data_IF_558110275703
#
_entry.id   IF_558110275703
#
_cell.length_a   1.000
_cell.length_b   1.000
_cell.length_c   1.000
_cell.angle_alpha   90.00
_cell.angle_beta   90.00
_cell.angle_gamma   90.00
#
_symmetry.space_group_name_H-M   'P 1'
#
loop_
_entity.id
_entity.type
_entity.pdbx_description
1 polymer ?
#
# COMPACT_ATOMS: atom_id res chain seq x y z
N UNK A 1 15.72 -1.77 5.07
CA UNK A 1 14.11 -1.50 5.26
C UNK A 1 14.07 -2.07 3.45
N UNK A 2 12.89 -2.64 2.98
CA UNK A 2 12.37 -3.65 1.95
C UNK A 2 12.25 -2.12 1.51
N UNK A 3 12.43 -1.72 -0.29
CA UNK A 3 11.74 -1.09 -1.07
C UNK A 3 10.29 -1.48 -1.55
N UNK A 4 9.28 -0.51 -1.76
CA UNK A 4 8.35 -1.11 -1.86
C UNK A 4 8.01 -0.86 -3.46
N UNK A 5 7.30 -1.89 -4.41
CA UNK A 5 6.71 -1.11 -5.26
C UNK A 5 5.33 -0.72 -5.73
N UNK A 6 4.75 -0.20 -6.66
CA UNK A 6 3.70 0.71 -7.17
C UNK A 6 2.57 -0.81 -7.34
N UNK A 7 1.44 -0.84 -6.90
CA UNK A 7 0.49 -1.69 -6.43
C UNK A 7 -0.14 -1.48 -8.09
N UNK A 8 -0.41 -2.25 -8.64
CA UNK A 8 -0.61 -2.75 -9.94
C UNK A 8 -2.22 -3.34 -9.66
N UNK A 9 -3.40 -3.06 -10.72
CA UNK A 9 -3.53 -1.69 -11.33
C UNK A 9 -3.46 -0.48 -10.68
N UNK A 10 -3.50 0.54 -10.88
CA UNK A 10 -3.48 1.88 -10.18
C UNK A 10 -4.55 2.16 -9.80
N UNK A 11 -4.86 2.09 -8.62
CA UNK A 11 -5.92 2.85 -7.95
C UNK A 11 -6.37 4.45 -8.23
N UNK A 12 -7.36 4.87 -8.75
CA UNK A 12 -7.55 5.86 -8.75
C UNK A 12 -7.96 7.43 -7.41
N UNK A 13 -8.17 6.69 -6.44
CA UNK A 13 -8.26 7.34 -5.22
C UNK A 13 -7.78 6.20 -4.16
N UNK A 14 -7.33 6.59 -2.80
CA UNK A 14 -7.41 5.83 -1.77
C UNK A 14 -8.57 5.16 -1.21
N UNK A 15 -10.21 5.91 -1.31
CA UNK A 15 -11.21 5.13 -1.09
C UNK A 15 -11.63 3.59 -2.22
N UNK A 16 -11.02 3.72 -3.00
CA UNK A 16 -11.11 2.78 -4.00
C UNK A 16 -9.88 1.77 -3.05
N UNK A 17 -8.98 2.13 -3.18
CA UNK A 17 -8.00 1.16 -2.16
C UNK A 17 -8.72 0.51 -1.00
N UNK A 18 -9.32 1.47 -0.34
CA UNK A 18 -9.71 0.83 1.05
C UNK A 18 -10.72 -0.18 1.18
N UNK A 19 -11.64 -0.16 -0.39
CA UNK A 19 -12.31 -0.98 -0.67
C UNK A 19 -11.67 -2.50 -1.06
N UNK A 20 -10.73 -2.51 -1.77
CA UNK A 20 -10.01 -3.45 -2.57
C UNK A 20 -9.23 -4.09 -1.38
N UNK A 21 -8.77 -3.55 -0.67
CA UNK A 21 -8.18 -4.05 0.55
C UNK A 21 -8.73 -3.78 2.29
N UNK A 22 -10.03 -4.50 2.39
CA UNK A 22 -10.85 -3.90 3.50
C UNK A 22 -10.65 -4.41 4.61
N UNK A 23 -9.56 -5.31 4.41
CA UNK A 23 -8.68 -5.75 5.97
C UNK A 23 -7.64 -5.09 6.35
N UNK A 24 -7.69 -4.75 7.50
CA UNK A 24 -6.75 -4.31 8.56
C UNK A 24 -5.82 -4.99 9.01
N UNK A 25 -4.12 -4.90 8.57
CA UNK A 25 -3.36 -5.79 9.45
C UNK A 25 -2.46 -4.69 10.20
N UNK A 26 -2.84 -5.23 11.65
CA UNK A 26 -1.75 -4.51 12.75
C UNK A 26 -0.17 -4.80 12.68
N UNK A 27 0.12 -5.76 12.04
CA UNK A 27 1.34 -6.29 11.90
C UNK A 27 1.80 -5.52 10.25
N UNK A 28 1.56 -4.82 9.78
CA UNK A 28 1.94 -4.69 8.47
C UNK A 28 3.54 -3.76 8.62
N UNK A 29 3.89 -4.36 7.27
CA UNK A 29 5.51 -4.28 7.12
C UNK A 29 5.40 -2.83 6.43
N UNK A 30 6.52 -2.41 7.27
CA UNK A 30 6.98 -0.79 6.28
C UNK A 30 7.61 -0.68 5.05
N UNK A 31 7.63 0.14 4.34
CA UNK A 31 8.45 -0.35 3.02
C UNK A 31 8.55 1.24 2.34
N UNK A 32 9.46 1.26 1.93
CA UNK A 32 9.38 3.04 0.88
C UNK A 32 8.94 2.93 -0.36
N UNK A 33 8.60 3.61 -0.52
CA UNK A 33 7.62 4.34 -1.03
C UNK A 33 8.48 4.75 -2.54
N UNK A 34 8.82 4.01 -4.11
CA UNK A 34 9.74 3.95 -5.00
C UNK A 34 9.79 5.77 -5.34
N UNK A 35 8.33 5.89 -5.56
CA UNK A 35 8.47 7.83 -5.71
C UNK A 35 9.22 8.77 -4.98
N UNK A 36 8.76 8.90 -3.58
CA UNK A 36 8.73 9.78 -2.37
C UNK A 36 10.26 9.20 -1.94
N UNK A 37 10.13 8.07 -2.04
CA UNK A 37 11.30 7.23 -0.43
C UNK A 37 10.36 7.77 0.78
N UNK A 38 9.74 7.72 1.15
CA UNK A 38 8.78 8.12 2.59
C UNK A 38 8.45 6.85 3.02
N UNK A 39 7.85 6.72 4.44
CA UNK A 39 7.77 5.30 4.73
C UNK A 39 6.28 5.09 4.36
N UNK A 40 5.80 4.12 4.14
CA UNK A 40 4.70 3.33 3.79
C UNK A 40 4.48 2.40 4.41
N UNK A 41 3.19 2.24 5.68
CA UNK A 41 3.05 1.20 6.39
C UNK A 41 2.11 0.50 5.24
N UNK A 42 2.23 -1.55 5.10
CA UNK A 42 1.38 -2.06 4.52
C UNK A 42 0.28 -2.97 5.29
N UNK A 43 -0.24 -1.96 6.13
CA UNK A 43 -1.32 -2.63 7.15
C UNK A 43 -2.59 -2.91 6.76
N UNK A 44 -2.89 -2.96 5.07
CA UNK A 44 -4.02 -3.17 4.47
C UNK A 44 -3.89 -4.42 3.76
N UNK A 45 -4.49 -5.78 3.62
CA UNK A 45 -4.94 -6.40 2.53
C UNK A 45 -5.96 -6.90 1.69
N UNK A 46 -5.74 -7.46 1.29
CA UNK A 46 -6.81 -7.91 0.03
C UNK A 46 -7.37 -9.25 0.21
N UNK A 47 -8.24 -9.81 -0.20
CA UNK A 47 -8.53 -10.81 0.07
C UNK A 47 -7.87 -12.07 -0.86
N UNK A 48 -6.72 -11.61 -2.06
CA UNK A 48 -5.75 -12.76 -2.16
C UNK A 48 -4.72 -12.58 -1.36
N UNK A 49 -5.40 -12.50 0.32
CA UNK A 49 -3.81 -12.15 1.31
C UNK A 49 -2.80 -11.19 0.53
N UNK A 50 -2.16 -10.61 -0.29
CA UNK A 50 -1.49 -9.30 -0.74
C UNK A 50 -1.39 -8.11 0.50
N UNK A 51 -0.75 -7.64 1.11
CA UNK A 51 -0.50 -6.53 1.87
C UNK A 51 -0.04 -5.68 0.96
N UNK A 52 -0.68 -3.94 0.93
CA UNK A 52 -0.47 -2.92 0.31
C UNK A 52 -0.65 -1.73 1.49
N UNK A 53 0.26 -0.60 0.72
CA UNK A 53 -0.35 0.58 2.15
C UNK A 53 -0.38 1.43 0.75
N UNK A 54 -0.99 2.81 1.17
CA UNK A 54 -1.38 4.09 0.95
C UNK A 54 -0.06 4.90 0.70
N UNK A 55 0.39 5.15 -0.09
CA UNK A 55 1.30 6.65 -0.03
C UNK A 55 0.87 7.78 0.11
N UNK A 56 0.79 8.88 1.14
CA UNK A 56 0.33 9.94 1.28
C UNK A 56 0.83 11.16 0.51
N UNK A 57 2.10 10.87 0.15
CA UNK A 57 2.86 12.08 -0.52
C UNK A 57 2.63 11.68 -2.25
N UNK A 58 2.92 10.50 -2.26
CA UNK A 58 2.47 9.91 -3.93
C UNK A 58 1.04 9.83 -4.54
N UNK A 59 0.33 9.72 -3.39
CA UNK A 59 -1.22 9.98 -3.15
C UNK A 59 -1.56 8.19 -4.19
N UNK A 60 -1.01 7.41 -3.80
CA UNK A 60 -0.67 5.64 -4.67
C UNK A 60 -0.24 4.74 -3.76
N UNK A 61 -1.30 3.91 -4.37
CA UNK A 61 -0.96 2.70 -3.27
C UNK A 61 0.40 1.82 -3.85
N UNK A 62 1.35 0.88 -2.65
CA UNK A 62 2.05 0.47 -2.93
C UNK A 62 2.63 -1.01 -2.27
N UNK A 63 3.12 -1.77 -2.45
CA UNK A 63 3.00 -3.25 -1.70
C UNK A 63 4.44 -3.62 -1.83
N UNK A 64 4.67 -5.00 -1.48
CA UNK A 64 6.10 -5.78 -1.21
C UNK A 64 6.34 -6.31 -2.82
#
# INVERSE_FOLDING_TARGET
MKDGKWLEPRHTSKEIFEKDYAKIELSGLEVRCPGCKDYVNLGRKNTGGKSAGWCKCCNRAVTL
#
